data_IF_493895429352
#
_entry.id   IF_493895429352
#
_cell.length_a   1.000
_cell.length_b   1.000
_cell.length_c   1.000
_cell.angle_alpha   90.00
_cell.angle_beta   90.00
_cell.angle_gamma   90.00
#
_symmetry.space_group_name_H-M   'P 1'
#
loop_
_entity.id
_entity.type
_entity.pdbx_description
1 polymer ?
#
# COMPACT_ATOMS: atom_id res chain seq x y z
N UNK A 1 -24.88 9.82 -19.56
CA UNK A 1 -23.51 10.46 -19.33
C UNK A 1 -22.60 9.61 -18.63
N UNK A 2 -21.97 8.60 -18.53
CA UNK A 2 -21.05 7.83 -18.38
C UNK A 2 -19.40 7.74 -18.81
N UNK A 3 -18.90 8.63 -17.88
CA UNK A 3 -17.65 9.08 -17.91
C UNK A 3 -16.67 7.74 -17.82
N UNK A 4 -16.38 6.89 -18.71
CA UNK A 4 -15.40 5.73 -19.53
C UNK A 4 -14.22 6.54 -18.72
N UNK A 5 -13.04 6.36 -17.43
CA UNK A 5 -12.04 6.94 -17.32
C UNK A 5 -11.15 5.96 -17.66
N UNK A 6 -10.68 6.19 -18.78
CA UNK A 6 -9.47 5.56 -19.64
C UNK A 6 -8.38 5.86 -18.50
N UNK A 7 -8.04 4.87 -17.59
CA UNK A 7 -6.52 4.58 -16.99
C UNK A 7 -5.53 4.47 -17.94
N UNK A 8 -4.89 5.36 -18.94
CA UNK A 8 -4.12 5.11 -19.72
C UNK A 8 -2.25 4.88 -18.74
N UNK A 9 -1.95 3.81 -18.70
CA UNK A 9 -1.29 2.88 -17.96
C UNK A 9 -1.04 1.35 -18.49
N UNK A 10 0.16 1.12 -18.56
CA UNK A 10 0.29 -0.52 -18.61
C UNK A 10 -0.08 -0.92 -17.60
N UNK A 11 -0.30 -2.63 -17.68
CA UNK A 11 -0.63 -3.31 -16.26
C UNK A 11 0.17 -3.63 -15.80
N UNK A 12 0.77 -2.64 -14.32
CA UNK A 12 1.26 -2.61 -13.62
C UNK A 12 1.35 -3.59 -12.57
N UNK A 13 2.04 -5.02 -12.69
CA UNK A 13 2.53 -6.03 -11.99
C UNK A 13 2.45 -5.37 -10.59
N UNK A 14 2.14 -5.60 -9.53
CA UNK A 14 2.41 -5.37 -7.80
C UNK A 14 2.47 -6.75 -7.35
N UNK A 15 3.71 -7.03 -6.33
CA UNK A 15 3.65 -7.84 -5.95
C UNK A 15 3.41 -7.73 -4.43
N UNK A 16 2.34 -9.01 -3.67
CA UNK A 16 2.21 -8.90 -2.51
C UNK A 16 2.93 -9.96 -1.46
N UNK A 17 2.95 -9.69 -0.52
CA UNK A 17 3.39 -10.58 0.79
C UNK A 17 2.34 -11.97 0.74
N UNK A 18 3.00 -13.58 0.79
CA UNK A 18 2.07 -14.13 0.60
C UNK A 18 1.30 -14.24 1.88
N UNK A 19 1.53 -13.51 3.06
CA UNK A 19 0.25 -13.60 4.48
C UNK A 19 -0.66 -12.77 3.85
N UNK A 20 -1.05 -12.02 2.72
CA UNK A 20 -2.35 -11.17 1.89
C UNK A 20 -3.49 -12.18 1.29
N UNK A 21 -1.87 -13.35 0.39
CA UNK A 21 -3.68 -14.15 -0.18
C UNK A 21 -3.92 -15.10 0.58
N UNK A 22 -4.21 -15.44 1.77
CA UNK A 22 -5.48 -16.19 2.03
C UNK A 22 -6.21 -15.01 2.55
N UNK A 23 -6.00 -14.10 2.93
CA UNK A 23 -6.77 -12.64 3.24
C UNK A 23 -7.91 -12.51 1.85
N UNK A 24 -7.07 -12.27 0.84
CA UNK A 24 -7.42 -11.91 -0.55
C UNK A 24 -8.43 -12.91 -0.82
N UNK A 25 -8.30 -14.23 -1.09
CA UNK A 25 -9.36 -15.38 -1.15
C UNK A 25 -10.03 -15.82 -0.48
N UNK A 26 -10.16 -15.50 1.04
CA UNK A 26 -11.57 -14.89 1.53
C UNK A 26 -12.30 -13.85 1.76
N UNK A 27 -11.45 -12.90 1.42
CA UNK A 27 -12.31 -11.54 0.73
C UNK A 27 -13.63 -11.98 -0.83
N UNK A 28 -12.28 -12.44 -1.37
CA UNK A 28 -13.61 -13.22 -2.77
C UNK A 28 -14.37 -14.36 -2.82
N UNK A 29 -14.29 -14.78 -1.78
CA UNK A 29 -15.39 -16.01 -1.62
C UNK A 29 -16.62 -15.11 -0.59
N UNK A 30 -16.38 -14.16 0.12
CA UNK A 30 -17.39 -13.40 0.17
C UNK A 30 -18.09 -12.45 -0.43
N UNK A 31 -16.72 -12.05 -1.46
CA UNK A 31 -17.84 -11.29 -2.67
C UNK A 31 -19.24 -11.74 -3.00
N UNK A 32 -18.08 -13.39 -3.24
CA UNK A 32 -19.13 -14.43 -4.12
C UNK A 32 -20.27 -14.85 -3.55
N UNK A 33 -19.96 -14.77 -2.53
CA UNK A 33 -21.32 -14.74 -1.42
C UNK A 33 -22.26 -13.76 -1.42
N UNK A 34 -22.34 -13.12 -1.54
CA UNK A 34 -23.00 -11.67 -1.49
C UNK A 34 -23.51 -11.58 -2.89
N UNK A 35 -23.34 -12.11 -4.15
CA UNK A 35 -23.68 -11.45 -5.62
C UNK A 35 -22.73 -10.40 -6.03
N UNK A 36 -22.03 -10.49 -5.31
CA UNK A 36 -20.92 -9.38 -5.72
C UNK A 36 -20.30 -9.49 -7.37
N UNK A 37 -20.46 -8.46 -8.14
CA UNK A 37 -19.47 -8.95 -9.41
C UNK A 37 -17.80 -9.33 -9.51
N UNK A 38 -17.73 -10.34 -9.95
CA UNK A 38 -16.38 -11.16 -10.06
C UNK A 38 -15.70 -10.40 -11.14
N UNK A 39 -15.95 -10.15 -12.44
CA UNK A 39 -15.61 -10.11 -13.06
C UNK A 39 -14.37 -9.37 -13.39
N UNK A 40 -13.39 -9.19 -14.50
CA UNK A 40 -12.26 -8.50 -14.61
C UNK A 40 -12.66 -6.59 -14.36
N UNK A 41 -13.67 -6.68 -15.30
CA UNK A 41 -14.27 -5.33 -14.94
C UNK A 41 -14.86 -4.47 -13.92
N UNK A 42 -15.17 -5.50 -12.98
CA UNK A 42 -15.95 -4.99 -11.39
C UNK A 42 -14.85 -4.47 -11.08
N UNK A 43 -15.66 -3.59 -9.39
CA UNK A 43 -14.60 -3.27 -8.78
C UNK A 43 -14.12 -4.16 -7.36
N UNK A 44 -12.93 -4.27 -7.58
CA UNK A 44 -12.57 -5.45 -6.40
C UNK A 44 -13.20 -5.01 -5.09
N UNK A 45 -13.28 -3.81 -4.21
CA UNK A 45 -14.20 -3.20 -3.46
C UNK A 45 -15.15 -2.38 -3.61
N UNK A 46 -16.41 -3.20 -3.12
CA UNK A 46 -17.58 -1.86 -3.54
C UNK A 46 -17.93 -1.89 -1.84
N UNK A 47 -18.43 -0.32 -2.23
CA UNK A 47 -19.18 -0.33 -0.91
C UNK A 47 -20.75 -0.74 -0.89
N UNK A 48 -21.33 -0.65 0.54
CA UNK A 48 -22.75 -1.47 0.53
C UNK A 48 -23.58 -1.23 -0.30
N UNK A 49 -23.90 -0.21 -0.89
CA UNK A 49 -24.30 0.45 -1.93
C UNK A 49 -24.02 -0.40 -3.79
N UNK A 50 -22.90 -1.67 -3.71
CA UNK A 50 -22.79 -2.34 -4.47
C UNK A 50 -21.85 -0.63 -5.87
N UNK A 51 -21.58 0.10 -4.87
CA UNK A 51 -20.96 0.54 -6.39
C UNK A 51 -19.41 0.79 -5.62
N UNK A 52 -18.76 1.13 -6.63
CA UNK A 52 -17.11 1.05 -6.46
C UNK A 52 -16.90 2.31 -5.04
N UNK A 53 -15.89 1.25 -4.56
CA UNK A 53 -15.62 2.32 -2.85
C UNK A 53 -14.84 3.40 -3.58
N UNK A 54 -15.45 4.62 -2.66
CA UNK A 54 -14.58 5.69 -3.35
C UNK A 54 -13.30 5.72 -2.30
N UNK A 55 -12.27 6.86 -2.68
CA UNK A 55 -11.37 7.18 -1.83
C UNK A 55 -11.50 7.75 -0.56
N UNK A 56 -12.86 9.06 -0.68
CA UNK A 56 -13.51 9.66 0.93
C UNK A 56 -13.91 8.73 1.98
N UNK A 57 -14.50 7.49 0.99
CA UNK A 57 -15.05 6.39 2.02
C UNK A 57 -13.90 6.05 2.46
N UNK A 58 -12.95 5.41 1.96
CA UNK A 58 -11.85 5.03 2.12
C UNK A 58 -11.25 5.79 3.11
N UNK A 59 -10.57 7.27 3.44
CA UNK A 59 -10.17 7.97 4.18
C UNK A 59 -11.27 7.95 5.72
N UNK A 60 -12.86 7.97 5.50
CA UNK A 60 -13.51 8.12 6.76
C UNK A 60 -13.70 6.65 7.66
N UNK A 61 -13.69 5.10 6.80
CA UNK A 61 -13.70 4.03 7.09
C UNK A 61 -12.06 4.04 8.24
N UNK A 62 -11.07 4.33 6.96
CA UNK A 62 -10.02 4.60 8.30
C UNK A 62 -9.19 5.02 9.11
N UNK A 63 -10.29 6.42 9.38
CA UNK A 63 -10.17 6.79 10.59
C UNK A 63 -11.25 6.30 11.58
N UNK A 64 -12.33 6.15 11.22
CA UNK A 64 -12.78 5.20 12.15
C UNK A 64 -12.56 3.82 13.15
N UNK A 65 -11.75 3.13 12.01
CA UNK A 65 -10.40 1.93 12.36
C UNK A 65 -9.77 2.67 13.50
N UNK A 66 -9.44 3.47 13.13
CA UNK A 66 -8.26 4.07 13.96
C UNK A 66 -8.81 4.44 15.43
N UNK A 67 -9.78 4.97 15.56
CA UNK A 67 -10.62 5.52 17.00
C UNK A 67 -11.09 4.17 17.43
N UNK A 68 -11.42 3.08 16.59
CA UNK A 68 -11.68 2.22 17.57
C UNK A 68 -10.43 0.96 18.09
N UNK A 69 -9.49 1.14 17.28
CA UNK A 69 -7.97 0.46 17.45
C UNK A 69 -7.27 1.13 18.59
N UNK A 70 -8.02 2.38 19.16
CA UNK A 70 -7.58 3.00 20.65
C UNK A 70 -6.06 3.78 20.02
N UNK A 71 -5.82 4.59 18.88
CA UNK A 71 -4.64 5.07 18.33
C UNK A 71 -4.96 6.59 19.32
N UNK A 72 -3.65 6.84 19.83
CA UNK A 72 -3.47 8.40 20.52
C UNK A 72 -3.51 9.57 19.38
N UNK A 73 -3.77 9.42 18.09
CA UNK A 73 -3.30 10.21 17.23
C UNK A 73 -3.41 9.87 16.10
N UNK A 74 -4.49 10.51 15.04
CA UNK A 74 -5.00 9.89 13.77
C UNK A 74 -4.01 10.56 12.63
N UNK A 75 -3.91 9.52 11.49
CA UNK A 75 -3.00 9.21 10.52
C UNK A 75 -3.52 9.70 9.46
N UNK A 76 -3.58 10.27 8.53
CA UNK A 76 -3.64 9.91 6.63
C UNK A 76 -3.26 8.61 6.07
N UNK A 77 -4.21 8.55 5.37
CA UNK A 77 -4.59 7.17 4.66
C UNK A 77 -2.93 6.90 3.83
N UNK A 78 -2.03 7.71 3.25
CA UNK A 78 -0.87 7.86 2.66
C UNK A 78 0.07 7.16 3.93
N UNK A 79 0.00 7.34 5.27
CA UNK A 79 0.29 6.86 6.27
C UNK A 79 0.95 5.20 5.83
N UNK A 80 0.18 4.38 5.76
CA UNK A 80 0.23 3.15 5.07
C UNK A 80 0.91 2.77 4.16
N UNK A 81 0.89 3.40 3.00
CA UNK A 81 1.81 3.75 1.90
C UNK A 81 3.36 3.74 2.60
N UNK A 82 3.35 4.90 3.56
CA UNK A 82 5.13 5.03 4.09
C UNK A 82 5.38 3.85 4.71
N UNK A 83 4.52 3.29 5.63
CA UNK A 83 4.83 2.09 6.52
C UNK A 83 5.62 0.89 5.72
N UNK A 84 4.61 0.55 4.82
CA UNK A 84 4.96 -0.26 3.85
C UNK A 84 6.39 -0.05 2.89
N UNK A 85 6.83 0.93 2.30
CA UNK A 85 7.68 1.23 2.10
C UNK A 85 9.08 1.05 3.02
N UNK A 86 8.85 1.83 3.66
CA UNK A 86 9.93 1.80 5.13
C UNK A 86 9.99 0.33 5.31
N UNK A 87 8.91 -0.75 5.76
CA UNK A 87 9.34 -2.13 5.98
C UNK A 87 9.85 -2.61 5.04
N UNK A 88 10.22 -2.49 3.52
CA UNK A 88 10.55 -2.67 2.81
C UNK A 88 11.83 -2.48 2.61
N UNK A 89 12.49 -1.18 2.75
CA UNK A 89 13.83 -0.13 2.18
C UNK A 89 14.58 -1.50 3.49
N UNK A 90 13.58 -1.44 5.06
CA UNK A 90 14.00 -2.01 6.32
C UNK A 90 14.90 -3.35 6.27
N UNK A 91 14.06 -3.95 5.63
CA UNK A 91 14.42 -5.85 4.90
C UNK A 91 15.44 -5.60 4.22
N UNK A 92 15.13 -4.98 2.88
CA UNK A 92 16.07 -4.84 1.64
C UNK A 92 17.58 -3.87 2.01
N UNK A 93 17.67 -2.64 2.54
CA UNK A 93 18.35 -1.90 3.08
C UNK A 93 18.67 -1.38 1.33
N UNK A 94 18.09 -1.55 0.55
CA UNK A 94 17.94 -0.78 -1.14
C UNK A 94 16.89 -0.09 -0.95
N UNK A 95 17.04 1.27 -1.95
CA UNK A 95 16.33 1.82 -1.71
C UNK A 95 15.70 2.23 -3.56
N UNK A 96 16.81 1.71 -4.09
CA UNK A 96 16.18 1.25 -5.00
C UNK A 96 15.00 -0.15 -5.31
N UNK A 97 15.02 -1.04 -4.53
CA UNK A 97 14.09 -2.08 -4.28
C UNK A 97 13.00 -1.39 -3.29
N UNK A 98 12.89 -0.51 -2.55
CA UNK A 98 11.76 0.08 -2.34
C UNK A 98 10.89 1.04 -3.05
N UNK A 99 11.54 1.83 -3.55
CA UNK A 99 11.15 3.15 -4.94
C UNK A 99 10.09 2.02 -5.98
N UNK A 100 10.78 0.71 -6.50
CA UNK A 100 10.29 0.38 -7.58
C UNK A 100 9.10 -0.36 -6.53
N UNK A 101 8.96 -1.24 -5.23
CA UNK A 101 8.15 -1.22 -4.89
C UNK A 101 6.91 -0.15 -5.13
N UNK A 102 7.68 1.10 -4.35
CA UNK A 102 6.46 1.87 -4.27
C UNK A 102 5.74 2.59 -5.63
N UNK A 103 6.15 2.11 -6.70
CA UNK A 103 6.01 2.65 -8.36
C UNK A 103 5.90 4.49 -8.25
N UNK A 104 6.78 4.89 -7.50
CA UNK A 104 6.89 6.70 -7.61
C UNK A 104 7.40 6.86 -8.85
N UNK A 105 6.95 7.71 -9.52
CA UNK A 105 7.73 8.27 -11.33
C UNK A 105 8.53 9.48 -10.83
N UNK A 106 9.07 9.72 -9.95
CA UNK A 106 9.94 10.60 -9.36
C UNK A 106 10.86 10.32 -7.99
N UNK A 107 12.26 10.33 -8.53
CA UNK A 107 13.38 9.77 -7.16
C UNK A 107 13.06 10.76 -6.13
N UNK A 108 12.24 11.99 -5.87
CA UNK A 108 13.03 12.71 -4.92
C UNK A 108 11.56 12.84 -3.55
N UNK A 109 10.67 11.54 -3.71
CA UNK A 109 9.95 11.26 -2.44
C UNK A 109 10.63 10.17 -1.38
N UNK A 110 12.17 10.04 -1.98
CA UNK A 110 12.55 8.99 -1.23
C UNK A 110 13.70 9.11 -0.80
N UNK A 111 14.18 10.61 -0.54
CA UNK A 111 15.42 11.18 0.45
C UNK A 111 14.63 11.01 2.14
N UNK A 112 12.93 11.10 2.33
CA UNK A 112 12.81 11.03 3.61
C UNK A 112 12.89 9.50 3.98
N UNK A 113 13.16 8.58 3.34
CA UNK A 113 13.81 7.01 3.98
C UNK A 113 15.13 6.66 3.96
N UNK A 114 15.99 7.47 3.69
CA UNK A 114 17.35 7.71 4.20
C UNK A 114 18.09 8.34 5.30
N UNK A 115 17.00 8.54 6.30
CA UNK A 115 17.75 8.62 7.62
C UNK A 115 18.38 7.72 8.12
N UNK A 116 19.66 7.25 7.65
CA UNK A 116 20.72 6.31 8.40
C UNK A 116 20.68 6.90 9.45
N UNK A 117 20.51 5.89 10.69
CA UNK A 117 21.03 6.22 11.93
C UNK A 117 22.80 5.99 12.01
N UNK A 118 23.49 7.27 12.87
CA UNK A 118 24.72 7.22 13.02
C UNK A 118 25.64 5.71 13.57
N UNK A 119 24.49 5.23 14.27
CA UNK A 119 25.10 3.92 14.57
C UNK A 119 25.19 2.90 13.14
N UNK A 120 24.36 3.01 12.47
CA UNK A 120 24.39 2.01 10.87
C UNK A 120 25.85 2.07 9.93
N UNK A 121 25.35 3.51 10.15
CA UNK A 121 26.47 4.26 9.58
C UNK A 121 28.38 3.66 10.01
N UNK A 122 28.25 3.95 11.37
CA UNK A 122 29.48 3.50 11.88
C UNK A 122 30.05 1.51 11.86
N UNK A 123 28.75 1.09 11.57
CA UNK A 123 28.53 -0.38 11.52
C UNK A 123 29.20 -0.52 10.15
N UNK A 124 28.74 -0.08 9.05
CA UNK A 124 28.79 -0.84 7.69
C UNK A 124 30.29 0.07 7.14
N UNK A 125 30.98 0.85 7.57
CA UNK A 125 31.98 1.78 7.73
C UNK A 125 33.16 0.60 8.01
N UNK A 126 32.95 0.28 9.58
CA UNK A 126 33.63 -0.80 9.95
C UNK A 126 33.65 -2.41 9.73
N UNK A 127 32.57 -2.65 9.16
CA UNK A 127 32.58 -3.97 7.98
C UNK A 127 33.69 -3.83 6.57
N UNK A 128 33.98 -2.63 6.02
CA UNK A 128 34.62 -2.18 4.67
C UNK A 128 36.02 -3.05 5.25
N UNK A 129 36.64 -4.46 4.46
CA UNK A 129 37.80 -4.63 4.40
C UNK A 129 38.92 -3.84 3.24
N UNK A 130 39.63 -3.64 3.45
CA UNK A 130 40.81 -2.98 2.62
C UNK A 130 41.63 -3.70 1.74
#
# INVERSE_FOLDING_TARGET
MTRRARCSGDPAVGFLPDALIPKLRRFWAHKACRGEGLSHGDPLFCAASQRRLSKRRVQVLFRAWQLRAGFDRLYPFHALRHTAVTNVYRASRDLFLAQRFARHASPLTTTIYTHVSDEELSLRVRDLAC
#
